data_IF_999741690135
#
_entry.id   IF_999741690135
#
_cell.length_a   1.000
_cell.length_b   1.000
_cell.length_c   1.000
_cell.angle_alpha   90.00
_cell.angle_beta   90.00
_cell.angle_gamma   90.00
#
_symmetry.space_group_name_H-M   'P 1'
#
loop_
_entity.id
_entity.type
_entity.pdbx_description
1 polymer ?
#
# COMPACT_ATOMS: atom_id res chain seq x y z
N UNK A 1 2.88 -23.99 9.53
CA UNK A 1 1.22 -24.36 9.48
C UNK A 1 1.01 -24.83 7.47
N UNK A 2 0.62 -25.98 7.46
CA UNK A 2 0.28 -26.04 5.78
C UNK A 2 -0.85 -25.62 5.51
N UNK A 3 -0.74 -24.63 4.35
CA UNK A 3 -2.23 -23.70 3.82
C UNK A 3 -3.57 -24.53 4.39
N UNK A 4 -4.03 -26.05 3.99
CA UNK A 4 -5.01 -26.71 4.28
C UNK A 4 -6.09 -26.17 5.90
N UNK A 5 -4.39 -26.61 6.57
CA UNK A 5 -4.82 -26.26 8.43
C UNK A 5 -5.21 -24.93 8.38
N UNK A 6 -4.82 -24.28 7.86
CA UNK A 6 -4.93 -22.76 7.86
C UNK A 6 -6.27 -22.06 7.53
N UNK A 7 -7.09 -22.65 6.12
CA UNK A 7 -8.10 -22.83 6.11
C UNK A 7 -8.89 -23.51 6.96
N UNK A 8 -8.75 -24.67 6.96
CA UNK A 8 -9.69 -25.37 8.19
C UNK A 8 -9.92 -24.85 9.99
N UNK A 9 -8.89 -24.06 10.60
CA UNK A 9 -8.79 -23.17 11.46
C UNK A 9 -9.96 -21.97 11.28
N UNK A 10 -9.93 -21.72 10.24
CA UNK A 10 -10.46 -20.02 10.34
C UNK A 10 -12.30 -20.55 10.39
N UNK A 11 -12.16 -21.47 9.15
CA UNK A 11 -13.82 -22.13 9.29
C UNK A 11 -14.46 -22.45 10.56
N UNK A 12 -13.24 -23.21 11.10
CA UNK A 12 -13.91 -24.01 12.55
C UNK A 12 -14.38 -22.44 13.70
N UNK A 13 -13.59 -21.87 13.56
CA UNK A 13 -13.59 -19.96 14.12
C UNK A 13 -14.80 -19.49 13.99
N UNK A 14 -15.14 -19.45 12.62
CA UNK A 14 -16.56 -18.67 12.06
C UNK A 14 -17.42 -19.68 12.09
N UNK A 15 -17.64 -20.86 12.39
CA UNK A 15 -18.84 -21.78 13.14
C UNK A 15 -18.52 -21.54 14.65
N UNK A 16 -17.57 -21.56 15.25
CA UNK A 16 -17.63 -21.07 16.99
C UNK A 16 -18.46 -20.27 16.83
N UNK A 17 -18.24 -18.65 16.42
CA UNK A 17 -18.70 -17.53 16.64
C UNK A 17 -20.24 -17.34 16.04
N UNK A 18 -20.21 -17.97 14.88
CA UNK A 18 -22.01 -18.00 14.39
C UNK A 18 -22.68 -18.84 15.46
N UNK A 19 -22.27 -20.13 16.29
CA UNK A 19 -22.74 -20.62 17.09
C UNK A 19 -23.26 -19.92 18.56
N UNK A 20 -22.27 -19.35 18.81
CA UNK A 20 -22.08 -18.60 20.06
C UNK A 20 -22.95 -17.11 20.02
N UNK A 21 -23.17 -16.68 19.06
CA UNK A 21 -23.30 -15.17 18.37
C UNK A 21 -24.55 -14.97 19.32
N UNK A 22 -25.58 -15.05 19.83
CA UNK A 22 -26.49 -14.78 21.07
C UNK A 22 -26.34 -14.29 22.28
N UNK A 23 -25.32 -15.38 22.96
CA UNK A 23 -24.77 -15.34 24.11
C UNK A 23 -23.80 -14.23 24.13
N UNK A 24 -22.82 -14.43 23.13
CA UNK A 24 -21.84 -13.39 23.00
C UNK A 24 -22.37 -11.97 23.12
N UNK A 25 -23.75 -12.02 21.75
CA UNK A 25 -24.32 -10.42 22.19
C UNK A 25 -24.57 -10.14 23.48
N UNK A 26 -25.49 -10.65 24.38
CA UNK A 26 -25.72 -10.73 25.56
C UNK A 26 -24.85 -10.35 26.79
N UNK A 27 -23.88 -11.17 26.76
CA UNK A 27 -22.99 -10.55 27.35
C UNK A 27 -21.79 -9.43 27.38
N UNK A 28 -22.45 -8.79 25.83
CA UNK A 28 -21.66 -7.48 25.45
C UNK A 28 -22.13 -6.08 25.51
N UNK A 29 -23.53 -6.36 26.50
CA UNK A 29 -24.44 -5.33 26.09
C UNK A 29 -23.89 -3.87 26.86
N UNK A 30 -23.17 -3.72 27.76
CA UNK A 30 -23.21 -2.83 28.51
C UNK A 30 -21.20 -2.09 28.20
N UNK A 31 -21.42 -0.88 28.53
CA UNK A 31 -20.01 0.11 28.00
C UNK A 31 -18.85 -0.34 28.91
N UNK A 32 -17.36 -0.08 28.12
CA UNK A 32 -16.13 0.13 28.48
C UNK A 32 -14.92 0.77 28.29
N UNK A 33 -14.58 0.93 29.42
CA UNK A 33 -13.08 1.41 29.35
C UNK A 33 -11.81 0.74 28.26
N UNK A 34 -11.65 0.13 27.17
CA UNK A 34 -11.31 -1.02 27.13
C UNK A 34 -10.55 -0.24 25.75
N UNK A 35 -11.44 0.78 25.55
CA UNK A 35 -10.74 1.69 24.17
C UNK A 35 -10.29 3.30 24.96
N UNK A 36 -10.26 3.44 25.94
CA UNK A 36 -9.69 4.62 26.38
C UNK A 36 -8.30 4.79 26.09
N UNK A 37 -7.63 3.84 25.82
CA UNK A 37 -6.22 3.78 25.18
C UNK A 37 -6.28 4.62 23.81
N UNK A 38 -6.74 3.92 23.25
CA UNK A 38 -7.13 5.17 21.92
C UNK A 38 -7.21 6.95 22.09
N UNK A 39 -8.12 7.06 22.77
CA UNK A 39 -8.23 8.47 22.92
C UNK A 39 -7.29 9.44 22.47
N UNK A 40 -6.15 8.77 22.70
CA UNK A 40 -5.46 10.35 22.82
C UNK A 40 -4.85 10.34 21.52
N UNK A 41 -5.06 9.43 20.79
CA UNK A 41 -5.00 9.30 19.19
C UNK A 41 -6.37 9.51 18.36
N UNK A 42 -7.45 9.13 18.75
CA UNK A 42 -8.69 9.49 17.64
C UNK A 42 -9.31 11.14 17.67
N UNK A 43 -9.35 11.38 16.40
CA UNK A 43 -10.25 12.70 15.87
C UNK A 43 -10.98 12.92 16.28
N UNK A 44 -12.29 12.05 16.01
CA UNK A 44 -13.17 11.81 16.59
C UNK A 44 -14.18 12.31 14.88
N UNK A 45 -14.90 13.58 15.47
CA UNK A 45 -16.01 14.22 13.76
C UNK A 45 -15.07 14.25 12.54
N UNK A 46 -14.10 14.61 12.00
CA UNK A 46 -13.38 14.32 11.23
C UNK A 46 -13.18 12.75 10.82
N UNK A 47 -13.15 11.93 11.09
CA UNK A 47 -12.45 10.34 10.98
C UNK A 47 -13.72 9.62 10.30
N UNK A 48 -13.17 9.00 8.87
CA UNK A 48 -13.91 8.03 8.00
C UNK A 48 -13.14 6.76 8.69
N UNK A 49 -14.56 5.97 10.10
CA UNK A 49 -14.13 4.81 10.37
C UNK A 49 -14.83 3.55 9.77
N UNK A 50 -13.52 2.93 9.81
CA UNK A 50 -13.85 0.97 9.29
C UNK A 50 -13.50 0.47 10.96
N UNK A 51 -14.50 -0.62 10.87
CA UNK A 51 -14.43 -1.66 12.22
C UNK A 51 -14.44 -3.11 11.37
N UNK A 52 -13.27 -3.57 11.54
CA UNK A 52 -12.79 -4.92 10.99
C UNK A 52 -12.97 -5.78 11.95
N UNK A 53 -13.95 -6.89 11.54
CA UNK A 53 -13.96 -7.14 12.68
C UNK A 53 -15.22 -6.86 13.78
N UNK A 54 -16.12 -6.06 13.71
CA UNK A 54 -17.02 -5.68 13.97
C UNK A 54 -18.32 -5.71 15.06
N UNK A 55 -18.37 -7.20 15.02
CA UNK A 55 -19.26 -8.37 15.51
C UNK A 55 -20.62 -7.94 15.67
N UNK A 56 -21.30 -7.27 17.13
CA UNK A 56 -22.60 -6.94 17.47
C UNK A 56 -22.71 -5.50 17.60
N UNK A 57 -21.51 -4.71 16.94
CA UNK A 57 -21.58 -2.87 17.02
C UNK A 57 -20.79 -2.84 18.13
N UNK A 58 -20.55 -3.24 19.05
CA UNK A 58 -19.98 -2.65 20.29
C UNK A 58 -19.05 -1.69 20.30
N UNK A 59 -17.85 -1.37 19.73
CA UNK A 59 -17.29 -0.49 19.21
C UNK A 59 -17.93 1.10 18.98
N UNK A 60 -19.03 0.84 17.91
CA UNK A 60 -19.92 2.20 17.70
C UNK A 60 -20.63 2.76 18.97
N UNK A 61 -20.93 1.96 19.68
CA UNK A 61 -21.21 2.31 20.58
C UNK A 61 -20.91 3.26 21.58
N UNK A 62 -19.17 3.38 21.69
CA UNK A 62 -18.19 4.11 21.97
C UNK A 62 -17.93 5.02 21.34
N UNK A 63 -17.72 4.95 19.60
CA UNK A 63 -17.68 5.61 19.30
C UNK A 63 -18.52 7.01 19.10
N UNK A 64 -19.80 6.34 18.91
CA UNK A 64 -21.01 7.79 18.98
C UNK A 64 -20.37 8.75 20.29
N UNK A 65 -19.97 8.48 20.99
CA UNK A 65 -20.06 9.25 22.11
C UNK A 65 -18.74 10.19 21.94
N UNK A 66 -17.76 9.54 20.59
CA UNK A 66 -16.55 10.83 20.08
C UNK A 66 -16.48 10.99 19.02
N UNK A 67 -17.72 10.90 18.22
CA UNK A 67 -17.97 11.65 16.95
C UNK A 67 -17.24 10.54 15.99
N UNK A 68 -17.89 10.51 14.70
CA UNK A 68 -17.39 9.94 13.37
C UNK A 68 -17.84 11.21 12.42
N UNK A 69 -17.15 10.91 10.94
CA UNK A 69 -17.82 11.23 9.68
C UNK A 69 -18.68 10.46 9.24
N UNK A 70 -18.19 9.36 9.31
CA UNK A 70 -19.03 8.19 8.64
C UNK A 70 -18.45 6.60 9.26
N UNK A 71 -19.29 5.64 9.48
CA UNK A 71 -18.50 4.24 10.10
C UNK A 71 -18.77 3.46 9.16
N UNK A 72 -18.12 2.14 8.66
CA UNK A 72 -18.22 0.61 8.35
C UNK A 72 -18.01 -0.33 9.48
N UNK A 73 -19.05 -1.22 9.57
CA UNK A 73 -18.22 -1.93 10.44
C UNK A 73 -18.32 -3.75 9.18
N UNK A 74 -17.57 -4.40 9.57
CA UNK A 74 -17.13 -5.25 8.75
C UNK A 74 -17.14 -6.04 9.77
N UNK A 75 -17.51 -7.36 8.93
CA UNK A 75 -17.65 -8.93 10.43
C UNK A 75 -18.06 -10.22 9.04
N UNK A 76 -17.56 -11.56 9.50
CA UNK A 76 -17.81 -12.58 8.76
C UNK A 76 -18.96 -13.49 9.48
N UNK A 77 -19.70 -12.92 10.94
CA UNK A 77 -20.59 -13.64 11.55
C UNK A 77 -21.83 -13.05 11.01
N UNK A 78 -22.64 -14.00 10.06
CA UNK A 78 -24.13 -13.32 9.84
C UNK A 78 -24.67 -12.77 11.28
N UNK A 79 -25.35 -13.73 12.21
CA UNK A 79 -25.93 -13.41 13.11
C UNK A 79 -25.56 -12.37 14.11
N UNK A 80 -24.51 -12.02 14.12
CA UNK A 80 -23.68 -10.54 15.01
C UNK A 80 -24.32 -9.35 14.11
N UNK A 81 -23.72 -9.28 12.50
CA UNK A 81 -24.14 -8.73 12.10
C UNK A 81 -25.46 -7.88 12.06
N UNK A 82 -26.36 -9.10 12.16
CA UNK A 82 -27.96 -9.00 12.03
C UNK A 82 -28.37 -8.08 13.46
N UNK A 83 -27.39 -8.07 15.04
CA UNK A 83 -27.87 -7.58 15.56
C UNK A 83 -27.22 -6.18 15.59
N UNK A 84 -26.24 -5.66 15.22
CA UNK A 84 -25.51 -4.62 14.94
C UNK A 84 -26.59 -3.81 13.87
N UNK A 85 -26.97 -4.46 12.86
CA UNK A 85 -28.05 -3.68 11.82
C UNK A 85 -29.06 -3.51 12.46
N UNK A 86 -29.79 -4.01 13.43
CA UNK A 86 -30.95 -4.13 13.95
C UNK A 86 -30.75 -2.50 14.79
N UNK A 87 -29.81 -2.53 15.45
CA UNK A 87 -29.48 -1.68 17.00
C UNK A 87 -29.52 -0.52 16.17
N UNK A 88 -28.39 -0.11 15.02
CA UNK A 88 -27.96 0.91 14.84
C UNK A 88 -28.80 1.50 13.25
N UNK A 89 -30.00 0.52 12.77
CA UNK A 89 -30.81 0.97 11.95
C UNK A 89 -30.99 2.81 11.71
N UNK A 90 -30.98 3.47 12.87
CA UNK A 90 -31.28 4.67 12.32
C UNK A 90 -30.73 5.51 11.75
N UNK A 91 -28.84 5.30 11.98
CA UNK A 91 -28.07 5.82 12.23
C UNK A 91 -27.43 6.17 10.39
N UNK A 92 -27.66 7.48 9.90
CA UNK A 92 -27.38 7.56 8.64
C UNK A 92 -26.28 7.20 7.76
N UNK A 93 -25.13 7.49 8.65
CA UNK A 93 -23.74 7.75 8.79
C UNK A 93 -22.71 6.76 8.65
N UNK A 94 -23.78 5.24 9.33
CA UNK A 94 -23.07 4.25 9.80
C UNK A 94 -24.01 3.06 8.59
N UNK A 95 -22.90 2.02 8.15
CA UNK A 95 -22.99 0.74 7.31
C UNK A 95 -22.49 -0.55 7.93
N UNK A 96 -23.23 -1.25 7.64
CA UNK A 96 -22.62 -2.86 7.64
C UNK A 96 -22.41 -3.60 7.56
N UNK A 97 -21.49 -4.86 6.50
CA UNK A 97 -21.08 -5.14 5.53
C UNK A 97 -20.68 -6.57 5.62
N UNK A 98 -21.20 -7.62 5.32
CA UNK A 98 -20.65 -8.83 5.46
C UNK A 98 -18.88 -8.87 4.53
N UNK A 99 -17.72 -9.02 5.32
CA UNK A 99 -16.34 -9.10 4.66
C UNK A 99 -15.75 -9.92 5.56
N UNK A 100 -14.06 -10.02 5.19
CA UNK A 100 -13.02 -10.82 5.61
C UNK A 100 -11.89 -9.71 6.01
N UNK A 101 -11.25 -10.35 7.30
CA UNK A 101 -10.00 -9.29 7.24
C UNK A 101 -9.05 -9.47 6.69
N UNK A 102 -8.48 -10.86 5.52
CA UNK A 102 -7.73 -11.44 4.48
C UNK A 102 -8.14 -11.01 3.38
N UNK A 103 -9.29 -10.02 3.40
CA UNK A 103 -9.93 -9.38 1.80
C UNK A 103 -11.45 -8.25 2.14
N UNK A 104 -11.19 -7.09 2.34
CA UNK A 104 -11.41 -6.28 2.79
C UNK A 104 -12.70 -5.41 2.03
N UNK A 105 -13.78 -5.99 1.85
CA UNK A 105 -14.40 -5.70 0.67
C UNK A 105 -15.10 -4.15 0.44
N UNK A 106 -13.74 -3.63 0.58
CA UNK A 106 -13.67 -1.70 0.37
C UNK A 106 -12.56 -1.42 -0.52
N UNK A 107 -13.13 0.30 -1.02
CA UNK A 107 -11.94 0.61 -1.82
C UNK A 107 -10.98 0.91 -0.83
N UNK A 108 -9.41 0.86 -1.53
CA UNK A 108 -8.16 1.28 -1.30
C UNK A 108 -8.07 2.83 -0.88
N UNK A 109 -7.47 3.28 0.27
CA UNK A 109 -6.77 4.58 0.41
C UNK A 109 -8.06 5.58 0.96
N UNK A 110 -8.83 5.12 1.57
CA UNK A 110 -10.60 5.59 1.98
C UNK A 110 -10.12 6.37 3.51
N UNK A 111 -9.92 5.10 4.20
CA UNK A 111 -10.52 4.98 5.56
C UNK A 111 -9.07 5.97 6.58
N UNK A 112 -9.79 6.70 7.51
CA UNK A 112 -8.33 7.39 8.25
C UNK A 112 -8.48 7.16 9.73
N UNK A 113 -9.64 6.17 10.12
CA UNK A 113 -9.39 5.45 11.52
C UNK A 113 -10.24 3.88 10.96
N UNK A 114 -8.79 3.20 11.28
CA UNK A 114 -9.34 1.79 10.95
C UNK A 114 -8.77 0.60 12.15
N UNK A 115 -10.47 0.40 13.03
CA UNK A 115 -10.29 -0.29 13.85
C UNK A 115 -9.70 -2.33 13.77
N UNK A 116 -9.66 -2.81 14.54
CA UNK A 116 -9.65 -4.26 14.36
C UNK A 116 -9.06 -4.73 15.89
N UNK A 117 -10.37 -4.66 16.58
CA UNK A 117 -10.63 -5.03 18.07
C UNK A 117 -10.48 -6.63 18.36
N UNK A 118 -9.69 -7.51 18.97
CA UNK A 118 -9.64 -8.36 19.50
C UNK A 118 -10.36 -9.52 17.96
N UNK A 119 -9.05 -9.45 17.07
CA UNK A 119 -9.77 -10.38 15.72
C UNK A 119 -8.16 -11.04 15.05
N UNK A 120 -7.13 -10.17 15.15
CA UNK A 120 -5.97 -10.81 14.63
C UNK A 120 -5.77 -12.01 15.23
N UNK A 121 -5.69 -12.08 16.19
CA UNK A 121 -5.46 -13.61 17.32
C UNK A 121 -6.07 -14.37 16.94
N UNK A 122 -7.23 -14.26 15.94
CA UNK A 122 -8.80 -15.15 15.40
C UNK A 122 -7.42 -16.27 14.07
N UNK A 123 -6.57 -14.99 13.65
CA UNK A 123 -5.83 -15.39 12.74
C UNK A 123 -4.95 -16.54 11.70
N UNK A 124 -4.92 -17.63 12.01
CA UNK A 124 -3.98 -18.43 11.74
C UNK A 124 -3.20 -18.40 11.20
N UNK A 125 -1.56 -18.57 11.10
CA UNK A 125 -0.11 -18.79 10.51
C UNK A 125 -0.05 -17.40 10.28
N UNK A 126 1.28 -16.84 10.52
CA UNK A 126 2.25 -16.03 10.16
C UNK A 126 1.68 -15.19 9.24
N UNK A 127 1.63 -16.10 7.42
CA UNK A 127 1.63 -15.31 6.36
C UNK A 127 -0.10 -15.12 6.24
N UNK A 128 -0.53 -15.31 7.05
CA UNK A 128 -2.31 -14.79 6.66
C UNK A 128 -2.24 -13.63 7.64
N UNK A 129 -1.80 -13.66 9.32
CA UNK A 129 -1.74 -12.47 9.89
C UNK A 129 -0.91 -11.52 9.00
N UNK A 130 0.28 -11.64 8.57
CA UNK A 130 0.52 -10.30 7.46
C UNK A 130 -0.05 -9.88 6.53
N UNK A 131 -1.04 -10.85 6.08
CA UNK A 131 -2.22 -10.78 4.58
C UNK A 131 -3.00 -9.53 5.72
N UNK A 132 -3.81 -10.13 6.45
CA UNK A 132 -4.64 -9.34 7.18
C UNK A 132 -4.55 -7.75 7.37
N UNK A 133 -2.75 -7.56 7.93
CA UNK A 133 -2.20 -6.73 8.23
C UNK A 133 -2.04 -5.59 7.06
N UNK A 134 -1.67 -6.25 6.07
CA UNK A 134 -1.42 -5.31 4.57
C UNK A 134 -2.59 -5.25 4.16
N UNK A 135 -3.78 -6.23 4.27
CA UNK A 135 -4.89 -5.68 3.70
C UNK A 135 -5.65 -4.41 4.57
N UNK A 136 -5.42 -4.34 6.18
CA UNK A 136 -5.67 -2.86 6.89
C UNK A 136 -4.66 -1.66 6.24
N UNK A 137 -3.64 -1.97 6.46
CA UNK A 137 -3.09 -1.46 5.14
C UNK A 137 -3.84 -0.29 4.01
N UNK A 138 -3.94 -1.83 3.29
CA UNK A 138 -4.68 -1.19 1.77
C UNK A 138 -5.11 0.02 1.70
N UNK A 139 -6.48 -0.39 2.52
CA UNK A 139 -7.49 0.41 2.99
C UNK A 139 -7.72 1.79 3.59
N UNK A 140 -6.54 2.13 4.02
CA UNK A 140 -5.90 3.49 4.96
C UNK A 140 -5.61 4.07 3.66
N UNK A 141 -6.07 5.88 4.50
CA UNK A 141 -5.14 6.24 4.17
C UNK A 141 -4.01 6.87 4.58
N UNK A 142 -2.83 7.71 3.77
CA UNK A 142 -1.59 7.67 4.06
C UNK A 142 -1.33 7.91 5.67
N UNK A 143 -2.34 8.93 6.39
CA UNK A 143 -1.99 9.78 7.21
C UNK A 143 -3.26 8.84 8.87
N UNK A 144 -3.62 7.77 7.86
CA UNK A 144 -4.90 7.33 8.75
C UNK A 144 -4.14 6.07 10.14
N UNK A 145 -4.69 6.16 10.94
CA UNK A 145 -4.73 5.58 12.72
C UNK A 145 -5.16 4.24 12.44
N UNK A 146 -4.71 2.93 12.78
CA UNK A 146 -4.61 1.77 13.03
C UNK A 146 -4.79 1.51 14.47
N UNK A 147 -6.07 1.28 14.96
CA UNK A 147 -6.34 0.91 16.34
C UNK A 147 -6.47 -0.62 16.47
N UNK A 148 -5.31 -1.53 16.72
CA UNK A 148 -5.19 -2.64 16.80
C UNK A 148 -5.45 -3.07 18.84
N UNK A 149 -6.30 -4.26 19.07
CA UNK A 149 -6.19 -5.14 20.21
C UNK A 149 -6.25 -6.55 19.96
N UNK A 150 -5.23 -7.20 20.43
CA UNK A 150 -5.23 -8.68 20.59
C UNK A 150 -5.20 -8.92 22.22
N UNK A 151 -5.78 -10.26 22.47
CA UNK A 151 -5.93 -10.99 23.90
C UNK A 151 -4.18 -11.40 24.19
N UNK A 152 -3.72 -10.91 25.68
CA UNK A 152 -2.56 -11.14 26.20
C UNK A 152 -2.89 -12.58 26.36
N UNK A 153 -2.73 -13.77 25.84
CA UNK A 153 -2.93 -15.13 26.23
C UNK A 153 -2.22 -15.59 27.59
N UNK A 154 -0.71 -14.76 27.93
CA UNK A 154 0.38 -15.33 28.79
C UNK A 154 0.29 -14.94 30.23
N UNK A 155 -1.22 -15.02 30.56
CA UNK A 155 -1.58 -15.22 31.68
C UNK A 155 -1.59 -16.49 32.37
N UNK A 156 -1.59 -16.64 33.69
CA UNK A 156 -1.67 -17.64 34.10
C UNK A 156 -2.82 -18.77 34.15
N UNK A 157 -4.12 -18.00 33.77
CA UNK A 157 -5.53 -18.88 33.64
C UNK A 157 -5.54 -19.29 32.38
N UNK A 158 -4.48 -19.52 31.44
CA UNK A 158 -4.46 -19.50 30.31
C UNK A 158 -3.15 -20.92 30.33
N UNK A 159 -2.51 -20.80 31.37
CA UNK A 159 -1.40 -22.07 31.39
C UNK A 159 -1.91 -23.25 30.89
N UNK A 160 -3.47 -24.42 31.40
CA UNK A 160 -3.80 -25.61 30.37
C UNK A 160 -3.75 -25.48 29.31
N UNK A 161 -4.48 -24.11 28.81
CA UNK A 161 -4.11 -24.36 27.22
C UNK A 161 -2.90 -24.20 26.77
N UNK A 162 -1.88 -23.54 27.21
CA UNK A 162 -0.62 -24.07 26.79
C UNK A 162 0.09 -25.04 26.87
N UNK A 163 -0.43 -25.65 27.86
CA UNK A 163 -0.42 -27.22 28.26
C UNK A 163 -0.24 -28.16 27.30
N UNK A 164 -1.82 -27.87 26.66
CA UNK A 164 -2.21 -28.86 25.41
C UNK A 164 -2.09 -28.43 24.04
N UNK A 165 -0.99 -26.97 23.97
CA UNK A 165 -1.00 -26.36 22.72
C UNK A 165 0.56 -27.31 22.50
N UNK A 166 1.37 -27.47 24.11
CA UNK A 166 2.75 -27.73 23.84
C UNK A 166 2.77 -29.27 22.59
N UNK A 167 1.39 -30.18 23.91
CA UNK A 167 1.53 -31.82 22.82
C UNK A 167 0.49 -31.65 21.44
N UNK A 168 0.26 -30.69 21.23
CA UNK A 168 -0.30 -30.53 19.57
C UNK A 168 0.76 -29.78 18.80
N UNK A 169 1.89 -29.33 19.21
CA UNK A 169 2.62 -28.86 18.31
C UNK A 169 3.99 -29.94 18.34
N UNK A 170 4.22 -30.55 19.28
CA UNK A 170 5.13 -31.72 19.02
C UNK A 170 4.43 -32.85 18.07
N UNK A 171 2.95 -32.79 18.34
CA UNK A 171 2.37 -34.49 17.71
C UNK A 171 2.01 -34.07 16.23
N UNK A 172 2.20 -32.94 15.68
CA UNK A 172 1.08 -31.58 14.38
C UNK A 172 2.00 -32.27 12.84
N UNK A 173 3.40 -32.42 13.54
CA UNK A 173 4.46 -31.98 12.16
C UNK A 173 4.73 -31.16 11.36
N UNK A 174 4.60 -30.28 12.30
CA UNK A 174 4.89 -28.76 12.28
C UNK A 174 3.63 -27.89 11.68
N UNK A 175 2.96 -27.94 11.67
CA UNK A 175 1.20 -27.69 11.37
C UNK A 175 1.04 -26.69 12.46
N UNK A 176 1.61 -26.78 13.73
CA UNK A 176 0.96 -25.74 14.81
C UNK A 176 2.32 -25.31 15.53
N UNK A 177 2.59 -24.31 16.17
CA UNK A 177 3.48 -23.37 16.74
C UNK A 177 2.55 -23.88 18.24
N UNK A 178 3.70 -23.86 19.39
CA UNK A 178 3.14 -23.35 20.63
C UNK A 178 2.61 -22.68 21.54
N UNK A 179 2.59 -21.68 19.95
CA UNK A 179 1.27 -20.29 20.70
C UNK A 179 -0.10 -20.52 20.12
N UNK A 180 -0.17 -21.56 19.57
CA UNK A 180 -1.58 -21.96 18.67
C UNK A 180 -2.52 -22.76 19.82
N UNK A 181 -3.33 -22.10 20.15
CA UNK A 181 -4.00 -22.08 21.51
C UNK A 181 -5.66 -23.04 20.79
N UNK A 182 -6.76 -23.24 21.82
CA UNK A 182 -8.01 -23.39 21.93
C UNK A 182 -8.00 -23.00 23.38
N UNK A 183 -9.24 -21.65 23.09
CA UNK A 183 -9.86 -21.03 23.96
C UNK A 183 -11.11 -21.45 24.48
N UNK A 184 -11.67 -22.08 25.32
CA UNK A 184 -13.29 -22.61 25.68
C UNK A 184 -14.03 -21.03 25.56
N UNK A 185 -15.39 -21.24 24.98
CA UNK A 185 -16.69 -19.91 25.28
C UNK A 185 -17.24 -21.01 26.04
N UNK A 186 -18.20 -20.18 26.64
CA UNK A 186 -19.51 -21.07 27.67
C UNK A 186 -19.16 -21.49 28.86
N UNK A 187 -20.04 -21.77 29.88
CA UNK A 187 -19.90 -22.19 31.72
C UNK A 187 -20.14 -23.87 31.10
N UNK A 188 -21.35 -24.36 30.90
CA UNK A 188 -21.68 -25.59 31.11
C UNK A 188 -20.99 -26.32 29.59
N UNK A 189 -21.86 -25.98 28.36
CA UNK A 189 -21.35 -27.04 27.27
C UNK A 189 -20.31 -25.64 26.68
N UNK A 190 -18.65 -26.22 26.61
CA UNK A 190 -17.28 -25.52 26.58
C UNK A 190 -17.34 -25.72 24.64
N UNK A 191 -17.57 -24.67 23.89
CA UNK A 191 -17.29 -24.36 22.56
C UNK A 191 -15.68 -23.98 22.57
N UNK A 192 -14.72 -24.52 21.78
CA UNK A 192 -13.37 -23.81 21.95
C UNK A 192 -13.14 -23.30 20.70
N UNK A 193 -12.62 -21.93 20.45
CA UNK A 193 -12.24 -21.23 19.48
C UNK A 193 -10.21 -21.70 19.22
N UNK A 194 -9.96 -21.54 17.97
CA UNK A 194 -8.28 -21.01 17.96
C UNK A 194 -8.31 -19.65 17.95
N UNK A 195 -6.85 -19.69 18.60
CA UNK A 195 -6.46 -18.34 19.00
C UNK A 195 -4.53 -18.80 18.98
N UNK A 196 -4.09 -17.74 18.55
CA UNK A 196 -2.62 -17.34 18.05
C UNK A 196 -2.61 -16.49 19.73
N UNK A 197 -1.58 -17.00 20.36
CA UNK A 197 -0.72 -15.85 21.51
C UNK A 197 0.36 -15.15 21.32
N UNK A 198 0.03 -14.17 21.07
CA UNK A 198 0.85 -13.27 20.58
C UNK A 198 1.89 -12.18 21.87
N UNK A 199 3.00 -12.18 21.73
CA UNK A 199 3.88 -11.62 22.33
C UNK A 199 3.81 -10.38 21.94
N UNK A 200 4.10 -9.17 22.71
CA UNK A 200 4.15 -7.60 22.35
C UNK A 200 5.26 -7.69 21.11
N UNK A 201 6.13 -7.91 21.06
CA UNK A 201 7.69 -7.80 19.97
C UNK A 201 7.34 -8.57 18.72
N UNK A 202 6.58 -9.68 18.82
CA UNK A 202 6.29 -10.72 17.91
C UNK A 202 5.30 -9.99 16.91
N UNK A 203 4.42 -9.14 17.83
CA UNK A 203 3.17 -8.10 17.18
C UNK A 203 3.55 -7.06 16.32
N UNK A 204 4.28 -6.18 17.34
CA UNK A 204 5.31 -4.75 16.55
C UNK A 204 6.51 -5.77 15.42
N UNK A 205 6.83 -6.38 15.30
CA UNK A 205 7.68 -7.28 14.63
C UNK A 205 6.70 -7.15 13.37
N UNK A 206 5.70 -7.92 13.25
CA UNK A 206 4.33 -7.87 12.05
C UNK A 206 4.13 -6.98 11.80
N UNK A 207 3.71 -5.85 12.79
CA UNK A 207 3.24 -4.60 11.75
C UNK A 207 4.06 -4.15 10.97
N UNK A 208 5.90 -4.07 11.68
CA UNK A 208 6.26 -3.44 10.72
C UNK A 208 6.76 -3.63 9.47
N UNK A 209 7.05 -5.21 9.11
CA UNK A 209 6.36 -6.14 7.99
C UNK A 209 5.26 -6.13 7.10
N UNK A 210 4.16 -5.44 7.32
CA UNK A 210 2.88 -5.10 6.90
C UNK A 210 3.10 -3.40 6.51
N UNK A 211 4.46 -2.92 6.91
CA UNK A 211 4.16 -1.87 6.62
C UNK A 211 3.81 -0.68 7.62
N UNK A 212 3.92 -0.81 8.83
CA UNK A 212 3.29 0.03 10.04
C UNK A 212 4.24 0.65 10.56
N UNK A 213 4.03 1.81 11.06
CA UNK A 213 5.13 2.62 11.98
C UNK A 213 3.98 2.80 13.20
N UNK A 214 4.67 2.08 14.32
CA UNK A 214 3.82 2.23 15.64
C UNK A 214 4.03 3.18 16.25
N UNK A 215 2.77 3.41 16.50
CA UNK A 215 2.87 5.25 17.55
C UNK A 215 3.24 5.14 18.90
N UNK A 216 2.51 3.85 19.51
CA UNK A 216 2.09 3.72 20.31
C UNK A 216 1.85 2.15 20.98
N UNK A 217 1.81 1.11 22.37
CA UNK A 217 1.20 0.43 22.74
C UNK A 217 1.20 0.94 24.33
N UNK A 218 0.68 -0.53 24.25
CA UNK A 218 0.52 -0.48 26.13
C UNK A 218 -0.33 -1.69 26.06
N UNK A 219 -0.90 -2.21 27.31
CA UNK A 219 -1.71 -3.51 27.74
C UNK A 219 -2.75 -2.63 28.30
N UNK A 220 -4.00 -2.98 28.00
CA UNK A 220 -5.05 -1.94 28.15
C UNK A 220 -6.30 -3.42 28.85
N UNK A 221 -6.52 -3.54 29.92
CA UNK A 221 -7.40 -4.57 30.80
C UNK A 221 -6.97 -5.86 30.23
N UNK A 222 -5.54 -6.00 30.16
CA UNK A 222 -4.74 -7.52 30.09
C UNK A 222 -4.85 -8.06 28.63
N UNK A 223 -5.01 -6.95 27.62
CA UNK A 223 -5.21 -7.21 26.23
C UNK A 223 -3.49 -6.63 25.69
N UNK A 224 -3.26 -6.67 24.27
CA UNK A 224 -2.38 -5.74 24.48
C UNK A 224 -2.92 -5.09 22.78
N UNK A 225 -2.69 -3.81 23.31
CA UNK A 225 -3.21 -2.47 22.54
C UNK A 225 -1.91 -2.03 21.62
N UNK A 226 -2.24 -1.77 20.63
CA UNK A 226 -1.37 -0.58 19.64
C UNK A 226 -2.23 0.10 18.86
N UNK A 227 -1.32 1.62 18.88
CA UNK A 227 -2.06 2.33 17.68
C UNK A 227 -0.68 2.08 16.79
N UNK A 228 -0.78 2.15 15.63
CA UNK A 228 -0.07 2.82 13.97
C UNK A 228 -0.49 3.33 13.51
N UNK A 229 0.21 3.58 11.85
CA UNK A 229 0.40 4.15 11.29
C UNK A 229 0.70 3.80 9.89
N UNK A 230 -0.34 3.35 9.06
CA UNK A 230 0.87 3.41 7.43
C UNK A 230 2.09 3.95 7.83
N UNK A 231 3.20 2.89 7.74
CA UNK A 231 4.58 3.36 7.64
C UNK A 231 4.62 3.01 5.78
N UNK A 232 4.44 4.73 5.29
CA UNK A 232 5.53 4.57 4.18
C UNK A 232 6.69 4.82 4.01
N UNK A 233 7.14 3.79 4.53
CA UNK A 233 8.88 4.27 4.42
C UNK A 233 8.99 5.46 3.22
N UNK A 234 9.73 6.69 3.42
CA UNK A 234 11.08 6.62 2.68
C UNK A 234 11.38 5.14 2.18
N UNK A 235 10.85 4.59 1.44
CA UNK A 235 11.86 3.60 0.79
C UNK A 235 12.64 4.63 0.09
N UNK A 236 13.31 5.39 -0.24
CA UNK A 236 13.78 6.39 -0.78
C UNK A 236 15.53 5.95 -0.46
N UNK A 237 16.19 5.99 -1.51
CA UNK A 237 17.22 5.69 -2.09
C UNK A 237 18.17 6.41 -2.82
N UNK A 238 19.23 7.51 -2.29
CA UNK A 238 20.18 8.02 -3.39
C UNK A 238 20.96 7.00 -3.68
N UNK A 239 20.49 7.42 -5.47
CA UNK A 239 21.65 6.23 -5.86
C UNK A 239 22.15 7.55 -7.00
N UNK A 240 23.69 7.32 -6.53
CA UNK A 240 25.08 8.38 -6.97
C UNK A 240 24.02 9.46 -6.87
N UNK A 241 23.45 9.80 -5.79
CA UNK A 241 22.68 11.27 -5.64
C UNK A 241 21.49 11.90 -6.12
N UNK A 242 20.91 10.85 -6.58
CA UNK A 242 19.66 10.89 -7.56
C UNK A 242 18.85 10.02 -6.28
N UNK A 243 17.43 10.75 -5.92
CA UNK A 243 16.74 10.01 -5.17
C UNK A 243 15.71 9.39 -6.26
N UNK A 244 15.66 7.70 -5.49
CA UNK A 244 14.75 7.63 -6.18
C UNK A 244 13.48 6.20 -4.74
N UNK A 245 12.44 6.92 -5.35
CA UNK A 245 11.39 6.26 -4.49
C UNK A 245 11.01 4.79 -4.86
N UNK A 246 10.95 4.20 -3.26
CA UNK A 246 10.48 2.86 -3.62
C UNK A 246 9.23 2.45 -3.43
N UNK A 247 8.28 2.95 -4.56
CA UNK A 247 7.58 2.49 -4.76
C UNK A 247 6.61 1.44 -5.53
N UNK A 248 5.18 0.53 -5.28
CA UNK A 248 4.57 -0.74 -6.33
C UNK A 248 3.99 0.32 -6.94
N UNK A 249 3.84 -0.67 -8.71
CA UNK A 249 2.87 0.37 -9.08
C UNK A 249 1.25 1.08 -8.45
N UNK A 250 0.80 0.14 -7.68
CA UNK A 250 -0.24 0.70 -7.19
C UNK A 250 -0.55 1.88 -6.10
N UNK A 251 1.39 1.34 -5.24
CA UNK A 251 1.76 2.71 -4.45
C UNK A 251 1.63 3.98 -5.19
N UNK A 252 2.54 3.59 -6.50
CA UNK A 252 2.95 5.55 -7.35
C UNK A 252 1.44 5.65 -7.82
N UNK A 253 0.05 4.66 -8.31
CA UNK A 253 -1.15 4.89 -9.08
C UNK A 253 -2.00 5.96 -7.37
N UNK A 254 -1.49 5.10 -6.45
CA UNK A 254 -2.64 6.05 -4.93
C UNK A 254 -1.85 6.85 -5.05
N UNK A 255 -0.25 7.75 -5.11
CA UNK A 255 0.06 9.00 -4.93
C UNK A 255 -0.22 9.64 -5.32
N UNK A 256 -0.72 9.51 -7.23
CA UNK A 256 -1.16 10.55 -8.32
C UNK A 256 -2.36 10.79 -8.07
N UNK A 257 -3.19 9.48 -7.46
CA UNK A 257 -4.41 10.02 -7.40
C UNK A 257 -4.86 11.31 -5.84
N UNK A 258 -4.13 10.97 -4.79
CA UNK A 258 -3.78 12.15 -3.65
C UNK A 258 -3.24 13.27 -4.23
N UNK A 259 -2.64 13.23 -5.58
CA UNK A 259 -1.82 14.74 -5.76
C UNK A 259 -2.90 15.69 -6.55
N UNK A 260 -3.74 14.57 -7.28
CA UNK A 260 -4.80 15.33 -7.70
C UNK A 260 -5.65 16.08 -7.20
N UNK A 261 -6.36 15.48 -6.01
CA UNK A 261 -6.86 16.17 -4.52
C UNK A 261 -6.19 17.31 -4.15
N UNK A 262 -5.23 17.27 -4.30
CA UNK A 262 -3.78 18.56 -3.92
C UNK A 262 -4.57 20.03 -4.39
N UNK A 263 -3.97 21.43 -3.31
CA UNK A 263 -4.09 22.40 -4.10
C UNK A 263 -2.53 22.65 -4.50
N UNK A 264 -2.06 22.09 -4.56
CA UNK A 264 -0.16 22.17 -5.25
C UNK A 264 0.20 21.34 -6.19
N UNK A 265 0.72 22.10 -7.53
CA UNK A 265 1.31 21.08 -8.43
C UNK A 265 2.11 20.12 -8.14
N UNK A 266 2.37 19.12 -8.70
CA UNK A 266 2.86 17.56 -8.35
C UNK A 266 3.72 17.15 -9.76
N UNK A 267 4.87 17.34 -10.25
CA UNK A 267 5.59 16.60 -10.66
C UNK A 267 6.39 14.98 -10.42
N UNK A 268 6.14 14.43 -11.77
CA UNK A 268 6.86 13.04 -11.68
C UNK A 268 7.78 12.76 -12.11
N UNK A 269 8.93 11.91 -11.93
CA UNK A 269 9.90 10.97 -12.78
C UNK A 269 10.19 9.70 -12.91
N UNK A 270 10.57 9.60 -13.88
CA UNK A 270 11.22 7.70 -14.14
C UNK A 270 12.32 7.94 -14.13
N UNK A 271 13.23 7.77 -12.75
CA UNK A 271 14.70 7.42 -13.08
C UNK A 271 15.02 6.13 -13.81
N UNK A 272 15.96 6.15 -14.90
CA UNK A 272 16.20 4.72 -15.38
C UNK A 272 17.79 5.35 -15.20
N UNK A 273 18.74 3.92 -14.96
CA UNK A 273 19.98 3.77 -15.16
C UNK A 273 21.14 5.32 -16.17
N UNK A 274 20.48 4.98 -17.16
CA UNK A 274 21.16 6.08 -18.33
C UNK A 274 20.53 7.08 -17.50
N UNK A 275 19.12 7.99 -17.11
CA UNK A 275 19.25 9.27 -16.63
C UNK A 275 20.08 9.12 -15.14
N UNK A 276 20.67 8.18 -14.56
CA UNK A 276 20.97 8.77 -13.03
C UNK A 276 22.42 8.93 -13.41
N UNK A 277 22.72 8.09 -14.45
CA UNK A 277 24.32 8.63 -15.19
C UNK A 277 24.59 9.83 -16.33
N UNK A 278 23.55 10.54 -16.80
CA UNK A 278 23.33 11.51 -17.39
C UNK A 278 23.85 13.00 -16.16
N UNK A 279 22.57 12.57 -14.87
CA UNK A 279 22.59 13.35 -13.79
C UNK A 279 23.98 13.67 -12.56
N UNK A 280 24.88 13.03 -13.29
CA UNK A 280 26.35 13.07 -12.89
C UNK A 280 27.07 14.01 -13.67
N UNK A 281 26.86 14.23 -15.02
CA UNK A 281 26.67 15.50 -15.52
C UNK A 281 26.67 16.86 -15.67
N UNK A 282 25.77 16.88 -14.54
CA UNK A 282 25.00 18.17 -14.69
C UNK A 282 24.54 18.47 -12.71
N UNK A 283 24.50 19.15 -12.24
CA UNK A 283 23.88 19.24 -10.47
C UNK A 283 23.03 19.91 -10.97
N UNK A 284 22.48 20.98 -12.07
CA UNK A 284 21.13 21.04 -11.78
C UNK A 284 20.33 20.30 -12.04
N UNK A 285 20.37 19.43 -13.00
CA UNK A 285 19.64 18.02 -14.02
C UNK A 285 19.25 17.57 -12.50
N UNK A 286 20.61 16.79 -11.43
CA UNK A 286 20.31 16.45 -10.65
C UNK A 286 19.09 17.08 -9.61
N UNK A 287 19.35 18.37 -9.11
CA UNK A 287 18.42 18.70 -8.10
C UNK A 287 16.88 19.24 -8.94
N UNK A 288 16.73 18.73 -10.32
CA UNK A 288 15.33 19.08 -11.13
C UNK A 288 14.89 17.53 -10.51
N UNK A 289 15.49 16.30 -10.89
CA UNK A 289 15.24 15.45 -10.11
C UNK A 289 14.55 15.07 -8.90
N UNK A 290 15.80 15.06 -8.18
CA UNK A 290 15.13 15.28 -6.49
C UNK A 290 14.84 16.25 -6.04
N UNK A 291 13.64 17.11 -6.81
CA UNK A 291 12.80 18.04 -6.47
C UNK A 291 11.14 17.01 -6.66
N UNK A 292 11.27 16.33 -7.22
CA UNK A 292 10.39 15.68 -7.96
C UNK A 292 9.14 15.31 -6.69
N UNK A 293 8.24 15.21 -6.71
CA UNK A 293 7.09 14.83 -6.06
C UNK A 293 6.99 13.38 -5.69
N UNK A 294 7.65 12.44 -6.75
CA UNK A 294 7.85 11.41 -6.84
C UNK A 294 8.61 10.50 -7.76
N UNK A 295 9.46 10.30 -7.19
CA UNK A 295 10.43 9.19 -8.75
C UNK A 295 10.67 7.85 -8.80
N UNK A 296 10.21 7.34 -9.39
CA UNK A 296 9.90 5.51 -10.22
C UNK A 296 11.02 5.29 -10.50
N UNK A 297 11.15 3.75 -9.86
CA UNK A 297 12.13 3.72 -10.02
C UNK A 297 12.32 2.56 -11.57
N UNK A 298 12.53 3.07 -12.25
CA UNK A 298 12.54 2.71 -13.89
C UNK A 298 13.36 2.10 -14.42
N UNK A 299 13.58 1.03 -14.27
CA UNK A 299 14.62 -0.51 -14.95
C UNK A 299 15.30 -1.22 -13.63
N UNK A 300 15.57 -2.49 -13.99
CA UNK A 300 16.34 -3.47 -12.93
C UNK A 300 17.21 -2.87 -11.97
N UNK A 301 18.04 -2.02 -13.24
CA UNK A 301 19.56 -1.53 -12.54
C UNK A 301 19.68 -0.85 -11.60
N UNK A 302 18.05 -0.03 -10.99
CA UNK A 302 18.57 0.50 -9.72
C UNK A 302 17.66 -0.31 -8.17
N UNK A 303 17.23 -1.13 -8.80
CA UNK A 303 16.58 -2.20 -7.63
C UNK A 303 18.07 -2.84 -7.51
N UNK A 304 18.86 -3.40 -8.24
CA UNK A 304 20.12 -3.86 -8.10
C UNK A 304 20.64 -2.49 -7.06
N UNK A 305 21.10 -1.54 -8.02
CA UNK A 305 22.21 -0.65 -7.57
C UNK A 305 21.31 -0.31 -5.85
N UNK A 306 20.05 -0.24 -5.80
CA UNK A 306 19.29 0.08 -4.49
C UNK A 306 19.96 -1.13 -3.09
N UNK A 307 19.96 -2.23 -3.43
CA UNK A 307 20.35 -3.44 -2.45
C UNK A 307 22.09 -3.62 -2.37
N UNK A 308 22.54 -3.10 -3.80
CA UNK A 308 24.06 -3.20 -3.22
C UNK A 308 24.48 -1.75 -2.57
N UNK A 309 24.04 -0.60 -2.63
CA UNK A 309 23.84 0.02 -1.77
C UNK A 309 23.88 0.09 -0.47
N UNK A 310 22.81 -0.67 -0.13
CA UNK A 310 22.18 -1.05 1.50
C UNK A 310 23.76 -2.29 1.56
N UNK A 311 23.99 -2.53 1.17
CA UNK A 311 25.11 -3.75 1.80
C UNK A 311 26.44 -3.00 2.32
N UNK A 312 26.94 -3.72 3.76
CA UNK A 312 27.65 -2.86 4.41
C UNK A 312 29.04 -2.82 4.23
N UNK A 313 29.24 -1.18 3.56
CA UNK A 313 30.35 -0.57 2.76
C UNK A 313 31.51 -0.19 3.37
N UNK A 314 33.10 -1.05 3.26
CA UNK A 314 34.31 -0.43 3.32
C UNK A 314 34.82 -0.15 5.49
N UNK A 315 35.16 -1.79 5.58
CA UNK A 315 35.89 -1.80 6.67
C UNK A 315 36.72 -2.92 7.56
N UNK A 316 35.80 -4.05 6.56
CA UNK A 316 36.20 -5.47 7.12
C UNK A 316 36.28 -6.53 5.52
N UNK A 317 36.02 -5.78 4.61
CA UNK A 317 36.10 -6.88 3.42
C UNK A 317 37.03 -6.02 1.86
N UNK A 318 38.00 -6.96 0.87
CA UNK A 318 39.17 -6.56 0.45
C UNK A 318 37.71 -5.97 -1.05
N UNK A 319 39.01 -5.00 -1.92
CA UNK A 319 38.12 -4.68 -3.25
C UNK A 319 38.00 -5.73 -4.22
N UNK A 320 38.56 -6.96 -4.14
CA UNK A 320 38.38 -7.71 -5.15
C UNK A 320 37.05 -8.33 -4.45
N UNK A 321 37.08 -8.92 -3.33
CA UNK A 321 35.51 -9.86 -2.76
C UNK A 321 34.18 -8.80 -3.31
N UNK A 322 34.46 -7.01 -2.98
CA UNK A 322 33.65 -6.66 -3.40
C UNK A 322 33.22 -6.52 -4.66
N UNK A 323 34.06 -6.69 -5.63
CA UNK A 323 33.69 -6.55 -7.16
C UNK A 323 33.25 -7.72 -7.43
N UNK A 324 33.60 -9.13 -7.14
CA UNK A 324 32.92 -10.62 -7.43
C UNK A 324 32.09 -10.35 -6.77
N UNK A 325 31.09 -9.85 -5.51
CA UNK A 325 29.82 -9.51 -4.89
C UNK A 325 29.23 -8.82 -5.74
N UNK A 326 29.28 -7.48 -6.74
CA UNK A 326 28.89 -7.15 -7.52
C UNK A 326 28.84 -7.62 -8.57
N UNK A 327 29.49 -8.40 -9.51
CA UNK A 327 29.64 -9.24 -10.72
C UNK A 327 28.28 -10.27 -10.60
N UNK A 328 28.41 -11.17 -9.37
CA UNK A 328 27.68 -12.20 -8.38
C UNK A 328 26.23 -11.71 -8.38
N UNK A 329 25.33 -10.21 -8.01
CA UNK A 329 24.59 -9.81 -7.93
C UNK A 329 23.81 -9.41 -9.04
N UNK A 330 24.46 -8.75 -9.94
CA UNK A 330 24.08 -8.74 -11.49
C UNK A 330 23.66 -9.93 -12.00
N UNK A 331 24.52 -11.37 -11.99
CA UNK A 331 24.44 -12.27 -12.92
C UNK A 331 23.16 -12.85 -11.99
N UNK A 332 22.68 -12.37 -10.90
CA UNK A 332 21.70 -12.85 -9.70
C UNK A 332 20.37 -12.43 -10.51
N UNK A 333 20.13 -11.08 -10.94
CA UNK A 333 19.34 -10.71 -11.57
C UNK A 333 18.32 -11.34 -12.21
N UNK A 334 19.47 -12.38 -13.52
CA UNK A 334 18.48 -13.29 -14.34
C UNK A 334 17.58 -14.37 -13.73
N UNK A 335 18.60 -14.85 -12.04
CA UNK A 335 18.30 -16.27 -11.73
C UNK A 335 17.31 -16.15 -10.58
N UNK A 336 17.22 -14.56 -10.29
CA UNK A 336 16.54 -14.66 -8.64
C UNK A 336 16.43 -12.75 -8.29
N UNK A 337 15.93 -12.00 -9.41
CA UNK A 337 15.11 -10.28 -9.11
C UNK A 337 14.29 -10.25 -8.58
N UNK A 338 13.61 -11.09 -7.17
CA UNK A 338 12.60 -11.14 -6.41
C UNK A 338 13.62 -10.42 -5.07
N UNK A 339 14.90 -11.22 -5.27
CA UNK A 339 15.95 -10.73 -4.11
C UNK A 339 16.52 -9.15 -4.13
N UNK A 340 15.64 -8.24 -4.76
CA UNK A 340 16.76 -7.31 -5.15
C UNK A 340 15.47 -5.93 -4.65
N UNK A 341 13.73 -7.00 -4.40
CA UNK A 341 13.07 -6.17 -4.27
C UNK A 341 12.56 -5.16 -3.13
N UNK A 342 14.04 -4.73 -2.43
CA UNK A 342 14.19 -3.96 -0.98
C UNK A 342 15.67 -3.57 -1.22
N UNK A 343 15.12 -1.74 -0.83
CA UNK A 343 14.07 -1.08 -0.64
C UNK A 343 12.95 -0.75 -1.77
N UNK A 344 13.72 -0.99 -3.11
CA UNK A 344 12.35 -0.90 -3.88
C UNK A 344 11.63 -2.13 -4.26
N UNK A 345 10.32 -2.17 -3.96
CA UNK A 345 9.59 -3.13 -3.59
C UNK A 345 9.54 -3.77 -5.16
N UNK A 346 9.66 -2.59 -6.31
CA UNK A 346 8.74 -3.24 -7.67
C UNK A 346 10.06 -2.21 -8.98
N UNK A 347 9.94 -2.90 -9.83
CA UNK A 347 10.56 -1.97 -10.68
C UNK A 347 8.73 -1.52 -11.54
N UNK A 348 8.92 0.01 -11.72
CA UNK A 348 7.84 0.17 -12.31
C UNK A 348 8.36 1.40 -13.37
N UNK A 349 7.56 1.09 -14.71
CA UNK A 349 7.83 2.06 -15.40
C UNK A 349 7.02 3.32 -15.70
N UNK A 350 7.58 4.13 -16.29
CA UNK A 350 6.89 5.29 -17.02
C UNK A 350 5.55 4.66 -17.70
N UNK A 351 6.03 4.18 -18.79
CA UNK A 351 4.70 3.78 -19.63
C UNK A 351 3.64 2.67 -18.95
N UNK A 352 4.05 1.82 -17.68
CA UNK A 352 3.44 1.15 -17.26
C UNK A 352 1.86 1.83 -15.91
N UNK A 353 2.59 3.05 -15.12
CA UNK A 353 2.23 3.75 -14.74
C UNK A 353 1.20 4.82 -15.69
N UNK A 354 1.57 5.11 -16.59
CA UNK A 354 0.95 6.04 -17.95
C UNK A 354 -0.41 5.75 -18.44
N UNK A 355 0.02 4.18 -18.85
CA UNK A 355 -1.54 3.32 -19.23
C UNK A 355 -2.22 3.21 -18.02
N UNK A 356 -1.62 3.09 -16.98
CA UNK A 356 -2.80 2.44 -15.80
C UNK A 356 -3.51 4.27 -15.46
N UNK A 357 -2.91 5.30 -15.30
CA UNK A 357 -3.60 6.93 -15.05
C UNK A 357 -4.59 7.11 -16.03
N UNK A 358 -4.38 6.70 -17.48
CA UNK A 358 -5.22 6.91 -18.52
C UNK A 358 -6.27 5.66 -18.51
N UNK A 359 -6.32 4.77 -18.16
CA UNK A 359 -7.60 3.79 -18.09
C UNK A 359 -8.48 4.09 -16.47
N UNK A 360 -7.54 4.59 -15.31
CA UNK A 360 -8.38 4.87 -14.38
C UNK A 360 -8.90 6.61 -14.70
N UNK A 361 -8.78 7.40 -15.84
CA UNK A 361 -8.85 8.47 -15.49
C UNK A 361 -10.03 9.33 -15.34
N UNK A 362 -11.26 8.48 -15.61
CA UNK A 362 -12.76 8.73 -15.33
C UNK A 362 -12.53 8.61 -14.16
N UNK A 363 -12.16 7.26 -13.11
CA UNK A 363 -12.77 7.22 -12.16
C UNK A 363 -11.60 8.36 -11.30
N UNK A 364 -10.94 8.94 -11.52
CA UNK A 364 -10.54 10.13 -10.90
C UNK A 364 -10.78 11.11 -10.75
N UNK A 365 -11.54 11.49 -11.68
CA UNK A 365 -12.17 13.28 -12.80
C UNK A 365 -10.45 13.60 -13.19
N UNK A 366 -9.64 13.09 -13.85
CA UNK A 366 -8.41 12.99 -14.27
C UNK A 366 -8.47 13.89 -16.34
N UNK A 367 -8.28 14.69 -16.90
CA UNK A 367 -8.24 15.23 -18.25
C UNK A 367 -6.87 15.38 -18.33
N UNK A 368 -6.32 14.68 -19.45
CA UNK A 368 -5.19 14.23 -19.78
C UNK A 368 -4.81 14.92 -21.04
N UNK A 369 -3.77 15.72 -20.91
CA UNK A 369 -3.02 16.50 -22.15
C UNK A 369 -1.56 15.51 -22.63
N UNK A 370 -1.48 15.03 -23.59
CA UNK A 370 -0.19 14.08 -24.01
C UNK A 370 0.64 15.51 -25.05
N UNK A 371 1.84 15.78 -24.55
CA UNK A 371 2.76 16.58 -25.25
C UNK A 371 4.13 15.91 -24.98
N UNK A 372 4.61 15.95 -26.64
CA UNK A 372 5.61 15.42 -26.99
C UNK A 372 5.54 14.23 -28.27
N UNK A 373 6.81 13.66 -28.54
CA UNK A 373 7.22 12.84 -29.49
C UNK A 373 6.92 13.34 -31.14
N UNK A 374 6.83 12.34 -32.07
CA UNK A 374 7.14 12.54 -33.72
C UNK A 374 5.82 13.37 -33.64
N UNK A 375 5.21 14.55 -34.58
CA UNK A 375 4.40 14.65 -35.30
C UNK A 375 3.45 13.46 -35.46
N UNK A 376 1.89 13.85 -35.17
CA UNK A 376 1.12 12.87 -35.11
C UNK A 376 1.13 11.61 -34.37
N UNK A 377 2.22 10.95 -33.86
CA UNK A 377 2.05 10.07 -32.24
C UNK A 377 0.98 10.25 -31.22
N UNK A 378 1.46 11.23 -30.71
CA UNK A 378 0.38 11.67 -29.44
C UNK A 378 -1.36 11.37 -29.96
N UNK A 379 -1.71 11.82 -31.44
CA UNK A 379 -2.62 11.55 -31.64
C UNK A 379 -3.07 10.17 -31.89
N UNK A 380 -1.98 9.50 -32.77
CA UNK A 380 -2.04 8.14 -32.59
C UNK A 380 -2.20 7.43 -31.42
N UNK A 381 -2.02 7.80 -30.08
CA UNK A 381 -1.94 7.47 -28.69
C UNK A 381 -3.87 7.50 -28.36
N UNK A 382 -4.40 8.32 -28.60
CA UNK A 382 -5.65 9.40 -29.06
C UNK A 382 -6.49 8.04 -29.47
N UNK A 383 -6.38 8.57 -30.90
CA UNK A 383 -7.24 7.34 -31.50
C UNK A 383 -6.76 5.45 -30.85
N UNK A 384 -6.14 5.27 -30.67
CA UNK A 384 -5.72 3.66 -30.50
C UNK A 384 -6.54 3.46 -28.72
N UNK A 385 -6.31 4.24 -28.18
CA UNK A 385 -7.23 4.31 -26.41
C UNK A 385 -8.40 4.66 -26.49
N UNK A 386 -8.76 5.90 -27.22
CA UNK A 386 -10.35 6.10 -27.14
C UNK A 386 -10.70 6.38 -26.04
N UNK A 387 -10.22 7.36 -25.33
CA UNK A 387 -10.39 7.55 -23.65
C UNK A 387 -10.82 9.22 -23.67
N UNK A 388 -12.35 9.63 -23.81
CA UNK A 388 -12.45 10.79 -23.73
C UNK A 388 -11.74 11.51 -22.65
N UNK A 389 -11.44 11.37 -21.78
CA UNK A 389 -10.23 12.04 -20.61
C UNK A 389 -8.87 12.49 -21.29
N UNK A 390 -8.47 12.06 -22.34
CA UNK A 390 -7.69 12.66 -23.18
C UNK A 390 -7.96 14.21 -23.97
N UNK A 391 -7.86 14.78 -23.52
CA UNK A 391 -8.48 16.36 -23.94
C UNK A 391 -7.70 16.79 -24.89
N UNK A 392 -6.46 16.68 -24.84
CA UNK A 392 -5.87 17.35 -26.12
C UNK A 392 -4.13 16.77 -26.40
N UNK A 393 -3.75 17.07 -27.37
CA UNK A 393 -2.48 16.65 -27.91
C UNK A 393 -1.81 17.37 -28.57
N UNK A 394 -0.64 17.69 -28.29
CA UNK A 394 0.39 18.38 -29.49
C UNK A 394 1.71 17.91 -29.39
N UNK A 395 2.64 17.80 -30.26
CA UNK A 395 3.75 16.89 -30.66
C UNK A 395 4.85 18.27 -29.88
N UNK A 396 4.68 19.43 -30.46
CA UNK A 396 5.40 20.86 -30.01
C UNK A 396 7.08 20.02 -29.73
N UNK A 397 7.56 21.08 -29.45
CA UNK A 397 9.58 20.97 -29.07
C UNK A 397 9.54 21.74 -27.51
N UNK A 398 10.15 21.07 -27.32
CA UNK A 398 10.78 21.94 -25.63
C UNK A 398 11.57 22.83 -25.71
N UNK A 399 11.86 23.75 -27.26
CA UNK A 399 13.09 24.49 -27.52
C UNK A 399 11.64 26.36 -26.92
N UNK A 400 12.08 26.75 -26.32
CA UNK A 400 11.87 28.08 -25.95
C UNK A 400 10.86 28.82 -26.75
N UNK A 401 11.01 29.02 -28.00
CA UNK A 401 10.10 29.80 -28.66
C UNK A 401 9.18 28.72 -28.99
N UNK A 402 8.63 27.90 -28.62
CA UNK A 402 7.41 26.81 -28.68
C UNK A 402 6.77 26.94 -27.35
N UNK A 403 7.67 27.46 -26.01
CA UNK A 403 6.80 27.29 -24.96
C UNK A 403 5.46 27.83 -24.66
N UNK A 404 5.50 29.52 -25.26
CA UNK A 404 4.38 30.54 -25.15
C UNK A 404 2.94 29.46 -25.67
N UNK A 405 3.21 28.84 -27.12
CA UNK A 405 2.19 27.88 -27.78
C UNK A 405 1.91 27.15 -26.45
N UNK A 406 2.85 26.49 -26.39
CA UNK A 406 2.39 24.67 -25.58
C UNK A 406 2.06 25.68 -24.35
N UNK A 407 2.14 26.09 -23.79
CA UNK A 407 1.56 26.71 -22.69
C UNK A 407 0.20 26.97 -22.57
N UNK A 408 0.17 27.52 -23.75
CA UNK A 408 -1.75 28.63 -23.98
C UNK A 408 -2.37 26.88 -24.61
N UNK A 409 -2.12 26.35 -25.46
CA UNK A 409 -2.88 24.78 -25.76
C UNK A 409 -3.23 24.26 -24.50
N UNK A 410 -2.09 23.97 -23.43
CA UNK A 410 -2.27 23.36 -22.63
C UNK A 410 -3.38 23.70 -21.47
N UNK A 411 -3.10 25.00 -21.06
CA UNK A 411 -4.17 25.97 -20.13
C UNK A 411 -5.54 26.18 -21.42
N UNK A 412 -5.60 26.00 -22.58
CA UNK A 412 -7.08 26.44 -23.39
C UNK A 412 -7.95 24.54 -23.19
N UNK A 413 -6.94 23.55 -23.21
CA UNK A 413 -7.94 21.92 -22.95
C UNK A 413 -8.37 21.76 -21.55
N UNK A 414 -7.79 22.56 -20.14
CA UNK A 414 -8.51 22.05 -19.53
C UNK A 414 -8.28 20.74 -18.78
N UNK A 415 -6.77 20.46 -19.36
CA UNK A 415 -6.51 19.31 -18.25
C UNK A 415 -5.96 19.65 -17.28
N UNK A 416 -5.57 18.86 -16.24
CA UNK A 416 -5.27 18.58 -14.92
C UNK A 416 -4.19 17.38 -14.93
N UNK A 417 -4.03 16.70 -15.80
CA UNK A 417 -2.44 15.56 -16.09
C UNK A 417 -1.90 15.98 -17.19
N UNK A 418 -0.38 15.97 -17.10
CA UNK A 418 0.07 16.64 -18.36
C UNK A 418 1.12 15.22 -18.60
N UNK A 419 1.21 14.82 -19.41
CA UNK A 419 2.19 13.51 -19.86
C UNK A 419 3.53 14.28 -21.16
N UNK A 420 4.25 13.93 -20.57
CA UNK A 420 5.30 14.77 -21.19
C UNK A 420 6.21 13.80 -22.23
N UNK A 421 6.05 13.34 -23.31
CA UNK A 421 7.04 12.60 -24.06
C UNK A 421 8.53 13.62 -25.01
N UNK A 422 9.01 14.13 -24.42
CA UNK A 422 10.58 15.10 -24.77
C UNK A 422 11.46 14.00 -25.06
N UNK A 423 11.67 13.24 -24.18
CA UNK A 423 12.92 12.25 -23.45
C UNK A 423 13.83 13.10 -22.79
N UNK A 424 14.32 12.50 -21.66
CA UNK A 424 15.22 12.92 -20.87
C UNK A 424 16.60 13.35 -21.16
N UNK A 425 17.30 14.58 -20.96
CA UNK A 425 17.07 15.48 -19.81
C UNK A 425 16.15 16.37 -20.12
N UNK A 426 15.59 16.50 -21.59
CA UNK A 426 14.52 17.70 -21.92
C UNK A 426 13.26 17.41 -21.54
N UNK A 427 12.62 16.41 -21.23
CA UNK A 427 11.39 17.03 -20.54
C UNK A 427 11.46 17.28 -19.23
N UNK A 428 12.14 17.08 -18.29
CA UNK A 428 11.89 17.57 -17.03
C UNK A 428 13.04 18.80 -16.75
N UNK A 429 13.76 18.97 -17.54
CA UNK A 429 14.05 20.76 -17.80
C UNK A 429 13.03 21.67 -18.47
N UNK A 430 12.32 21.10 -19.16
CA UNK A 430 10.78 22.10 -19.87
C UNK A 430 9.76 22.01 -18.89
N UNK A 431 9.44 21.01 -18.25
CA UNK A 431 8.67 20.92 -16.73
C UNK A 431 8.56 21.71 -15.85
N UNK A 432 10.24 21.99 -15.21
CA UNK A 432 10.73 22.85 -14.28
C UNK A 432 10.75 24.20 -14.88
N UNK A 433 10.51 24.62 -16.11
CA UNK A 433 10.99 26.16 -16.99
C UNK A 433 9.18 26.44 -16.66
N UNK A 434 8.44 25.65 -17.35
CA UNK A 434 6.87 25.72 -17.18
C UNK A 434 5.70 25.48 -16.79
N UNK A 435 6.02 24.46 -15.83
CA UNK A 435 4.62 23.84 -14.96
C UNK A 435 3.69 24.68 -14.23
N UNK A 436 4.55 25.71 -13.79
CA UNK A 436 4.16 26.88 -13.18
C UNK A 436 3.44 28.16 -13.85
N UNK A 437 3.37 28.22 -15.24
CA UNK A 437 2.66 28.95 -16.03
C UNK A 437 1.45 28.28 -16.60
N UNK A 438 0.95 26.93 -15.46
CA UNK A 438 0.05 25.82 -16.12
C UNK A 438 -0.51 25.63 -15.17
N UNK A 439 -1.75 26.60 -14.12
CA UNK A 439 -2.24 25.98 -12.93
C UNK A 439 -3.13 25.43 -12.91
N UNK A 440 -3.90 24.72 -14.24
CA UNK A 440 -4.98 23.54 -14.07
C UNK A 440 -4.07 22.44 -14.02
N UNK A 441 -2.95 22.42 -14.57
CA UNK A 441 -1.83 21.15 -14.12
C UNK A 441 -1.79 20.81 -12.64
N UNK A 442 -2.20 19.86 -12.09
CA UNK A 442 -2.41 19.27 -10.95
C UNK A 442 -1.15 18.28 -10.82
N UNK A 443 -0.98 17.68 -12.24
CA UNK A 443 0.54 16.14 -12.16
C UNK A 443 1.12 16.59 -13.35
N UNK A 444 2.19 16.45 -13.48
CA UNK A 444 3.00 16.65 -14.93
C UNK A 444 3.91 15.29 -14.49
N UNK A 445 4.12 14.81 -16.13
CA UNK A 445 4.96 13.36 -15.50
C UNK A 445 5.46 13.04 -17.14
N UNK A 446 7.06 13.21 -16.67
CA UNK A 446 7.99 12.47 -18.00
C UNK A 446 7.92 11.58 -18.67
N UNK A 447 7.60 11.13 -19.78
CA UNK A 447 6.64 9.32 -20.52
C UNK A 447 8.13 9.28 -21.33
N UNK A 448 9.39 9.73 -21.42
CA UNK A 448 10.07 9.27 -22.31
C UNK A 448 9.50 8.81 -23.57
N UNK A 449 9.88 7.29 -24.44
CA UNK A 449 9.11 7.07 -25.37
C UNK A 449 8.18 6.36 -25.35
N UNK A 450 7.34 6.39 -24.26
CA UNK A 450 5.85 5.98 -23.78
C UNK A 450 5.37 6.59 -25.11
N UNK A 451 4.99 6.75 -25.80
CA UNK A 451 4.15 7.79 -26.72
C UNK A 451 4.31 6.46 -28.18
N UNK A 452 5.41 6.00 -28.56
CA UNK A 452 6.18 5.52 -29.52
C UNK A 452 6.01 4.19 -29.43
N UNK A 453 5.82 3.75 -27.87
CA UNK A 453 5.20 2.38 -27.41
C UNK A 453 3.88 2.15 -27.60
N UNK A 454 2.96 2.83 -27.02
CA UNK A 454 1.68 2.84 -27.39
C UNK A 454 1.33 2.87 -28.71
N UNK A 455 1.50 3.99 -29.74
CA UNK A 455 1.62 4.20 -30.98
C UNK A 455 1.80 2.98 -31.91
N UNK A 456 2.71 2.01 -31.11
CA UNK A 456 3.36 0.63 -32.01
C UNK A 456 4.19 1.03 -33.48
N UNK A 457 4.84 2.38 -32.79
CA UNK A 457 6.47 2.84 -33.92
C UNK A 457 7.46 2.57 -33.58
N UNK A 458 7.29 2.05 -32.10
CA UNK A 458 8.31 1.10 -31.34
C UNK A 458 8.20 0.05 -30.70
N UNK A 459 8.66 -1.32 -30.62
CA UNK A 459 8.32 -2.66 -30.07
C UNK A 459 8.57 -2.51 -29.18
N UNK A 460 7.59 -2.95 -27.79
CA UNK A 460 8.11 -3.22 -26.78
C UNK A 460 8.82 -4.66 -26.44
N UNK A 461 9.87 -4.76 -25.90
CA UNK A 461 11.06 -5.93 -25.31
C UNK A 461 8.95 -7.01 -24.70
N UNK A 462 9.45 -7.92 -25.21
CA UNK A 462 8.52 -9.47 -24.70
C UNK A 462 8.40 -9.46 -23.48
N UNK A 463 7.22 -9.88 -22.82
CA UNK A 463 7.15 -9.83 -21.57
C UNK A 463 7.47 -10.59 -20.42
N UNK A 464 8.41 -12.05 -21.34
CA UNK A 464 8.89 -12.81 -20.90
C UNK A 464 10.59 -11.64 -20.71
N UNK A 465 11.17 -11.17 -21.25
CA UNK A 465 12.45 -10.61 -21.30
C UNK A 465 12.49 -9.26 -20.04
N UNK A 466 11.26 -8.48 -20.42
CA UNK A 466 11.17 -7.51 -19.23
C UNK A 466 11.01 -7.96 -18.31
N UNK A 467 10.32 -9.26 -17.55
CA UNK A 467 10.17 -9.87 -16.40
C UNK A 467 11.49 -10.43 -15.93
N UNK A 468 12.15 -11.10 -17.17
CA UNK A 468 13.99 -11.24 -16.73
C UNK A 468 14.68 -10.01 -16.55
N UNK A 469 14.22 -8.92 -16.36
CA UNK A 469 15.48 -7.10 -17.02
C UNK A 469 15.72 -7.46 -18.10
N UNK A 470 16.08 -8.06 -19.19
CA UNK A 470 16.69 -7.80 -20.01
C UNK A 470 15.94 -7.66 -21.27
N UNK A 471 15.36 -6.61 -21.24
CA UNK A 471 14.39 -5.30 -21.66
C UNK A 471 15.57 -4.52 -22.67
N UNK A 472 16.64 -4.03 -21.88
CA UNK A 472 17.67 -3.54 -22.59
C UNK A 472 18.65 -4.48 -23.89
N UNK A 473 18.46 -5.55 -23.72
CA UNK A 473 18.77 -6.15 -25.02
C UNK A 473 18.17 -6.07 -26.67
N UNK A 474 16.59 -5.33 -26.30
CA UNK A 474 15.84 -5.35 -27.22
C UNK A 474 15.60 -3.92 -27.57
#
# INVERSE_FOLDING_TARGET
MRPQTAIRLRQEVKEVYDSIAEGFHQSRSRGWADFEFFDDYYRGKDEVVLDVGCGNGRLLRYLEQKKFKSYLGIDNCDPLLRHAKKEFAAHEAVGFKKGNILEIPVEPHHYSAVFTIAVLHHIPSRALQLQALKELGRVMTPEGKLYLSVWNLYRWRYATAFIHGFFRWITSGGDFSYSDLYIPWGRREKKYRYCHAFRMPELLTLLKEAGFEVLDTSTSKGNLVVVARPFLPSRRVSILGVEVDGVTLDEAEGLVKGFLQSNEQHYVVTPNPEIVLHAQKSKAYREILNRASLKIPDGVGLLWASRWLQSPRKGQISRLVHFFRGVGGLLSLLIRPHTFRAPLPERVTGVDLMERLTHHSYQMGAKIFLLGAAPGVAEQVREKWRFDQIVGTYAGAPAVKEEEEIVKRVNDSEANILFVAYGAPKQEEWMNRNLKKMPGIKVAMGVGGAFDFVAGVRQRAPQWMNRMGLEWLW
#
